data_IF_219620722807
#
_entry.id   IF_219620722807
#
_cell.length_a   1.000
_cell.length_b   1.000
_cell.length_c   1.000
_cell.angle_alpha   90.00
_cell.angle_beta   90.00
_cell.angle_gamma   90.00
#
_symmetry.space_group_name_H-M   'P 1'
#
loop_
_entity.id
_entity.type
_entity.pdbx_description
1 polymer ?
#
# COMPACT_ATOMS: atom_id res chain seq x y z
N UNK A 1 94.99 25.30 9.37
CA UNK A 1 94.45 25.77 8.51
C UNK A 1 93.32 25.15 8.43
N UNK A 2 92.07 25.54 8.31
CA UNK A 2 90.80 25.37 8.80
C UNK A 2 90.14 24.96 7.20
N UNK A 3 89.91 23.61 7.20
CA UNK A 3 88.71 23.18 6.15
C UNK A 3 87.46 23.72 6.58
N UNK A 4 86.70 24.40 6.19
CA UNK A 4 85.75 24.72 6.74
C UNK A 4 84.25 23.74 6.32
N UNK A 5 83.99 23.69 7.22
CA UNK A 5 82.72 22.53 7.08
C UNK A 5 81.46 23.36 7.27
N UNK A 6 81.29 23.23 6.32
CA UNK A 6 79.17 24.19 6.08
C UNK A 6 78.79 22.97 5.98
N UNK A 7 78.50 22.68 7.37
CA UNK A 7 77.38 21.84 7.50
C UNK A 7 76.07 22.98 7.65
N UNK A 8 75.27 22.85 6.21
CA UNK A 8 73.95 22.92 5.95
C UNK A 8 73.49 22.44 7.43
N UNK A 9 72.59 23.76 7.83
CA UNK A 9 71.43 23.78 8.75
C UNK A 9 70.38 22.68 8.64
N UNK A 10 70.28 21.68 7.73
CA UNK A 10 69.35 20.89 7.28
C UNK A 10 69.84 19.74 8.02
N UNK A 11 70.80 18.90 8.30
CA UNK A 11 71.38 17.27 8.54
C UNK A 11 70.37 17.52 10.27
N UNK A 12 70.53 18.70 11.19
CA UNK A 12 69.80 18.53 12.74
C UNK A 12 68.45 17.26 12.49
N UNK A 13 67.43 17.63 11.60
CA UNK A 13 66.14 16.90 11.29
C UNK A 13 66.65 15.47 10.99
N UNK A 14 67.68 15.14 10.65
CA UNK A 14 67.58 13.76 10.61
C UNK A 14 68.38 12.76 11.61
N UNK A 15 68.73 13.71 12.76
CA UNK A 15 69.31 12.93 14.13
C UNK A 15 68.48 13.04 14.77
N UNK A 16 67.57 13.20 14.83
CA UNK A 16 65.80 12.73 16.13
C UNK A 16 65.92 11.34 15.51
N UNK A 17 67.38 10.47 15.39
CA UNK A 17 67.09 9.30 14.99
C UNK A 17 66.63 8.56 16.69
N UNK A 18 66.40 9.14 17.28
CA UNK A 18 65.21 8.71 18.55
C UNK A 18 64.18 9.61 18.85
N UNK A 19 63.35 10.26 17.83
CA UNK A 19 62.10 9.87 17.95
C UNK A 19 61.27 8.85 18.48
N UNK A 20 61.11 8.92 19.60
CA UNK A 20 60.07 7.85 20.19
C UNK A 20 59.24 7.66 19.70
N UNK A 21 58.61 6.91 18.60
CA UNK A 21 57.69 6.57 17.83
C UNK A 21 56.22 5.71 18.57
N UNK A 22 56.21 7.00 19.51
CA UNK A 22 54.73 6.72 19.81
C UNK A 22 54.11 7.25 18.71
N UNK A 23 53.65 6.10 17.76
CA UNK A 23 52.91 6.39 17.47
C UNK A 23 51.38 6.20 17.78
N UNK A 24 50.48 7.45 18.15
CA UNK A 24 49.25 7.33 18.33
C UNK A 24 48.64 7.06 18.04
N UNK A 25 48.49 6.10 17.65
CA UNK A 25 47.31 5.07 16.85
C UNK A 25 46.21 6.39 16.87
N UNK A 26 46.15 7.11 15.40
CA UNK A 26 44.77 7.61 15.65
C UNK A 26 43.81 6.15 15.39
N UNK A 27 43.24 5.57 16.16
CA UNK A 27 42.48 4.82 16.43
C UNK A 27 41.29 5.42 16.31
N UNK A 28 41.04 5.94 14.99
CA UNK A 28 40.22 7.33 14.41
C UNK A 28 38.64 5.99 15.47
N UNK A 29 38.13 7.02 15.68
CA UNK A 29 37.15 6.75 17.06
C UNK A 29 35.88 6.85 16.31
N UNK A 30 35.52 7.40 15.37
CA UNK A 30 35.22 7.21 13.86
C UNK A 30 34.71 6.11 12.97
N UNK A 31 36.37 5.48 13.38
CA UNK A 31 35.82 4.01 12.35
C UNK A 31 34.96 2.96 13.43
N UNK A 32 35.98 3.14 14.70
CA UNK A 32 35.02 1.88 15.50
C UNK A 32 33.51 2.57 15.86
N UNK A 33 33.38 3.80 15.72
CA UNK A 33 31.63 4.31 15.52
C UNK A 33 31.06 3.85 14.69
N UNK A 34 31.64 3.98 13.63
CA UNK A 34 30.71 3.36 12.29
C UNK A 34 30.51 2.04 12.11
N UNK A 35 31.54 1.14 13.01
CA UNK A 35 31.41 -0.46 12.95
C UNK A 35 29.91 -0.65 14.14
N UNK A 36 29.96 -0.15 14.99
CA UNK A 36 29.39 -0.27 15.97
C UNK A 36 27.76 0.69 15.58
N UNK A 37 27.71 1.41 14.72
CA UNK A 37 26.45 1.92 13.97
C UNK A 37 25.85 1.11 13.11
N UNK A 38 26.69 0.72 11.89
CA UNK A 38 26.14 -0.60 11.23
C UNK A 38 25.59 -1.50 11.47
N UNK A 39 26.34 -2.30 12.58
CA UNK A 39 25.69 -3.23 13.16
C UNK A 39 24.29 -3.03 13.58
N UNK A 40 24.28 -2.28 14.25
CA UNK A 40 22.95 -1.71 14.84
C UNK A 40 21.87 -1.41 14.17
N UNK A 41 22.10 -0.61 12.98
CA UNK A 41 21.09 -0.35 11.63
C UNK A 41 20.99 -1.47 10.96
N UNK A 42 21.88 -2.47 10.41
CA UNK A 42 21.75 -3.75 10.35
C UNK A 42 20.55 -4.71 10.70
N UNK A 43 20.49 -4.48 12.08
CA UNK A 43 19.85 -5.36 13.07
C UNK A 43 18.39 -4.74 12.73
N UNK A 44 18.19 -3.55 12.52
CA UNK A 44 17.04 -2.72 12.64
C UNK A 44 16.42 -3.06 11.14
N UNK A 45 17.07 -2.92 10.13
CA UNK A 45 17.05 -2.87 9.05
C UNK A 45 16.12 -4.58 8.95
N UNK A 46 17.05 -4.95 9.22
CA UNK A 46 16.17 -6.80 9.36
C UNK A 46 15.06 -7.18 9.89
N UNK A 47 14.71 -6.05 11.12
CA UNK A 47 13.54 -6.10 12.02
C UNK A 47 12.74 -5.74 10.96
N UNK A 48 12.58 -4.27 10.80
CA UNK A 48 12.04 -3.53 9.51
C UNK A 48 11.44 -4.55 8.50
N UNK A 49 12.28 -5.53 7.23
CA UNK A 49 12.34 -5.56 6.21
C UNK A 49 11.35 -7.34 7.02
N UNK A 50 11.67 -7.75 7.78
CA UNK A 50 10.56 -9.14 8.34
C UNK A 50 9.12 -8.62 8.77
N UNK A 51 9.37 -7.56 9.32
CA UNK A 51 7.75 -6.61 9.79
C UNK A 51 7.01 -6.49 8.27
N UNK A 52 8.11 -5.57 7.38
CA UNK A 52 7.20 -5.49 5.92
C UNK A 52 6.94 -6.81 5.25
N UNK A 53 7.54 -7.61 5.51
CA UNK A 53 7.05 -8.95 4.60
C UNK A 53 6.43 -10.01 5.20
N UNK A 54 5.65 -9.83 6.97
CA UNK A 54 5.13 -10.29 7.60
C UNK A 54 3.18 -9.38 7.26
N UNK A 55 3.80 -7.78 7.19
CA UNK A 55 2.66 -7.37 6.80
C UNK A 55 2.08 -7.24 5.03
N UNK A 56 3.01 -7.78 4.10
CA UNK A 56 2.91 -7.83 2.74
C UNK A 56 2.33 -9.64 3.10
N UNK A 57 3.00 -10.56 3.34
CA UNK A 57 2.44 -11.66 3.33
C UNK A 57 0.78 -11.92 3.97
N UNK A 58 0.25 -11.02 4.57
CA UNK A 58 -0.82 -10.85 5.35
C UNK A 58 -2.01 -10.48 4.58
N UNK A 59 -1.65 -9.05 3.52
CA UNK A 59 -2.25 -8.75 2.43
C UNK A 59 -2.44 -9.50 1.15
N UNK A 60 -1.49 -10.50 0.68
CA UNK A 60 -1.14 -11.39 -0.43
C UNK A 60 -2.26 -12.60 0.26
N UNK A 61 -2.32 -13.12 1.18
CA UNK A 61 -3.43 -14.21 1.97
C UNK A 61 -4.87 -13.73 1.89
N UNK A 62 -5.52 -12.11 2.06
CA UNK A 62 -6.47 -11.81 2.21
C UNK A 62 -6.78 -11.21 0.81
N UNK A 63 -5.84 -10.84 0.08
CA UNK A 63 -6.16 -10.54 -1.85
C UNK A 63 -6.57 -12.09 -2.05
N UNK A 64 -5.68 -13.25 -2.17
CA UNK A 64 -6.45 -14.82 -2.84
C UNK A 64 -7.46 -15.03 -2.13
N UNK A 65 -7.71 -14.48 -0.79
CA UNK A 65 -8.77 -15.51 0.00
C UNK A 65 -10.36 -14.91 -0.16
N UNK A 66 -10.48 -15.21 -1.82
CA UNK A 66 -12.05 -14.95 -2.23
C UNK A 66 -13.05 -15.06 -1.53
N UNK A 67 -12.80 -16.43 -0.23
CA UNK A 67 -14.35 -16.96 0.33
C UNK A 67 -14.13 -15.74 1.41
N UNK A 68 -12.85 -15.19 1.80
CA UNK A 68 -13.08 -14.28 3.04
C UNK A 68 -13.00 -12.93 2.76
N UNK A 69 -13.01 -12.78 1.18
CA UNK A 69 -13.90 -11.50 0.53
C UNK A 69 -15.58 -11.45 0.66
N UNK A 70 -15.96 -12.67 0.41
CA UNK A 70 -17.48 -12.47 0.59
C UNK A 70 -17.68 -12.69 1.78
N UNK A 71 -17.24 -13.11 2.95
CA UNK A 71 -17.78 -13.30 4.00
C UNK A 71 -17.36 -12.02 4.74
N UNK A 72 -16.52 -10.97 4.47
CA UNK A 72 -16.46 -9.88 4.71
C UNK A 72 -17.38 -8.67 4.37
N UNK A 73 -17.90 -8.78 3.16
CA UNK A 73 -18.73 -8.06 1.86
C UNK A 73 -19.89 -8.27 3.18
N UNK A 74 -20.28 -9.68 3.24
CA UNK A 74 -21.66 -10.10 4.12
C UNK A 74 -21.83 -9.71 5.67
N UNK A 75 -20.92 -9.47 6.10
CA UNK A 75 -20.68 -8.78 7.33
C UNK A 75 -21.03 -7.64 7.27
N UNK A 76 -20.72 -6.60 6.43
CA UNK A 76 -21.47 -4.88 6.67
C UNK A 76 -22.51 -5.39 6.40
N UNK A 77 -22.47 -5.52 4.61
CA UNK A 77 -24.35 -5.53 4.36
C UNK A 77 -25.06 -5.83 5.60
N UNK A 78 -25.01 -7.28 6.68
CA UNK A 78 -25.68 -7.30 7.70
C UNK A 78 -26.25 -6.37 8.51
N UNK A 79 -24.85 -5.99 9.17
CA UNK A 79 -24.88 -4.90 9.76
C UNK A 79 -25.39 -3.58 9.84
N UNK A 80 -25.25 -2.98 8.22
CA UNK A 80 -25.79 -2.16 7.50
C UNK A 80 -27.39 -2.04 7.01
N UNK A 81 -27.99 -3.11 7.29
CA UNK A 81 -29.59 -3.64 7.30
C UNK A 81 -29.76 -3.64 5.81
N UNK A 82 -28.88 -4.14 4.87
CA UNK A 82 -29.08 -4.11 3.65
C UNK A 82 -29.07 -5.83 2.98
N UNK A 83 -28.96 -6.41 4.03
CA UNK A 83 -29.45 -8.01 3.68
C UNK A 83 -30.94 -8.55 5.06
N UNK A 84 -31.47 -9.48 4.66
CA UNK A 84 -32.32 -9.96 5.60
C UNK A 84 -31.88 -10.90 6.52
N UNK A 85 -32.39 -10.80 8.27
CA UNK A 85 -31.74 -12.02 8.94
C UNK A 85 -32.99 -12.88 8.69
N UNK A 86 -32.80 -14.30 8.70
CA UNK A 86 -31.84 -14.84 7.82
C UNK A 86 -31.51 -14.38 6.20
N UNK A 87 -30.32 -14.39 5.60
CA UNK A 87 -30.30 -14.22 4.16
C UNK A 87 -31.13 -15.05 3.14
N UNK A 88 -32.08 -14.24 2.44
CA UNK A 88 -32.91 -15.56 1.57
C UNK A 88 -32.32 -15.96 0.59
N UNK A 89 -32.22 -16.93 -0.11
CA UNK A 89 -31.65 -17.65 -1.31
C UNK A 89 -30.98 -16.21 -2.44
N UNK A 90 -32.00 -15.07 -3.11
CA UNK A 90 -31.75 -14.23 -3.49
C UNK A 90 -30.47 -13.28 -2.82
N UNK A 91 -31.16 -12.87 -1.99
CA UNK A 91 -29.33 -11.91 -1.50
C UNK A 91 -28.60 -12.64 -1.42
N UNK A 92 -28.32 -14.19 -1.17
CA UNK A 92 -26.87 -14.59 -1.61
C UNK A 92 -26.25 -14.71 -2.61
N UNK A 93 -27.25 -15.11 -4.02
CA UNK A 93 -27.01 -14.78 -4.98
C UNK A 93 -26.47 -13.43 -5.32
N UNK A 94 -27.44 -12.54 -4.59
CA UNK A 94 -26.75 -11.00 -5.14
C UNK A 94 -25.70 -10.79 -4.88
N UNK A 95 -25.07 -11.03 -3.12
CA UNK A 95 -24.25 -10.13 -2.72
C UNK A 95 -22.88 -12.05 -3.77
N UNK A 96 -22.96 -12.69 -3.99
CA UNK A 96 -22.26 -13.84 -4.20
C UNK A 96 -21.70 -12.79 -5.95
N UNK A 97 -22.90 -12.62 -7.01
CA UNK A 97 -22.60 -11.80 -7.77
C UNK A 97 -22.14 -10.34 -7.75
N UNK A 98 -22.30 -9.68 -6.67
CA UNK A 98 -21.78 -8.24 -6.38
C UNK A 98 -19.98 -8.33 -6.14
N UNK A 99 -19.76 -9.35 -5.59
CA UNK A 99 -18.63 -9.78 -4.91
C UNK A 99 -17.77 -10.09 -6.18
N UNK A 100 -17.96 -11.14 -6.65
CA UNK A 100 -17.63 -11.96 -8.08
C UNK A 100 -17.44 -10.66 -9.43
N UNK A 101 -18.40 -10.24 -9.83
CA UNK A 101 -18.59 -10.02 -11.31
C UNK A 101 -18.34 -8.28 -10.99
N UNK A 102 -18.65 -7.42 -9.77
CA UNK A 102 -18.65 -5.98 -9.85
C UNK A 102 -17.61 -5.76 -8.98
N UNK A 103 -17.28 -5.65 -7.58
CA UNK A 103 -16.35 -5.41 -6.77
C UNK A 103 -14.75 -6.12 -7.10
N UNK A 104 -15.07 -7.65 -7.66
CA UNK A 104 -13.82 -8.58 -7.77
C UNK A 104 -12.50 -8.21 -6.52
N UNK A 105 -11.81 -9.10 -6.60
CA UNK A 105 -10.08 -9.02 -5.89
C UNK A 105 -9.89 -8.04 -5.41
N UNK A 106 -9.74 -7.07 -6.28
CA UNK A 106 -8.91 -5.77 -6.76
C UNK A 106 -9.87 -4.82 -5.41
N UNK A 107 -11.57 -4.83 -5.90
CA UNK A 107 -12.26 -3.46 -5.39
C UNK A 107 -12.39 -4.26 -3.83
N UNK A 108 -12.73 -5.53 -3.22
CA UNK A 108 -12.34 -6.02 -2.35
C UNK A 108 -11.24 -5.47 -1.40
N UNK A 109 -10.05 -5.00 -1.99
CA UNK A 109 -8.55 -5.13 -1.31
C UNK A 109 -8.85 -3.30 -1.19
N UNK A 110 -9.28 -2.94 -2.55
CA UNK A 110 -9.60 -1.17 -2.05
C UNK A 110 -10.27 -0.80 -0.45
N UNK A 111 -11.28 -1.71 -0.60
CA UNK A 111 -12.25 -1.64 0.40
C UNK A 111 -11.79 -1.95 1.82
N UNK A 112 -10.78 -3.01 1.74
CA UNK A 112 -9.93 -3.19 3.17
C UNK A 112 -8.97 -2.09 3.33
N UNK A 113 -8.51 -1.70 2.13
CA UNK A 113 -7.19 -0.53 2.52
C UNK A 113 -8.23 0.86 3.26
N UNK A 114 -9.46 1.02 2.64
CA UNK A 114 -10.38 2.21 3.35
C UNK A 114 -10.48 1.95 4.64
N UNK A 115 -11.05 0.58 5.23
CA UNK A 115 -11.19 0.16 6.34
C UNK A 115 -10.04 0.43 6.47
N UNK A 116 -8.65 -0.21 6.43
CA UNK A 116 -7.60 0.28 7.59
C UNK A 116 -7.31 1.69 7.86
N UNK A 117 -7.68 2.31 7.09
CA UNK A 117 -7.18 4.36 7.30
C UNK A 117 -7.93 4.94 7.52
N UNK A 118 -10.15 4.32 7.60
CA UNK A 118 -10.65 5.24 7.72
C UNK A 118 -11.95 4.55 8.73
N UNK A 119 -11.94 3.31 8.78
CA UNK A 119 -12.22 2.44 10.30
C UNK A 119 -13.63 1.95 9.49
N UNK A 120 -14.09 1.01 10.34
CA UNK A 120 -15.64 -0.03 10.17
C UNK A 120 -16.22 0.69 9.59
N UNK A 121 -16.59 2.04 10.56
CA UNK A 121 -18.21 2.72 9.87
C UNK A 121 -17.89 3.31 8.81
N UNK A 122 -17.23 3.86 8.25
CA UNK A 122 -16.64 4.50 6.64
C UNK A 122 -16.69 3.29 5.81
N UNK A 123 -15.99 2.28 6.14
CA UNK A 123 -16.21 1.40 4.90
C UNK A 123 -17.67 0.57 4.57
N UNK A 124 -18.32 0.44 5.87
CA UNK A 124 -19.83 -0.34 5.51
C UNK A 124 -20.57 0.44 5.08
N UNK A 125 -20.41 1.98 4.81
CA UNK A 125 -21.41 2.61 4.27
C UNK A 125 -21.14 3.05 2.78
N UNK A 126 -19.58 3.16 2.53
CA UNK A 126 -19.19 2.62 1.20
C UNK A 126 -19.95 1.45 0.63
N UNK A 127 -19.62 0.26 1.52
CA UNK A 127 -20.19 -1.30 0.49
C UNK A 127 -21.72 -1.14 0.67
N UNK A 128 -22.33 -0.38 1.71
CA UNK A 128 -24.04 -0.27 1.55
C UNK A 128 -24.52 0.30 0.31
N UNK A 129 -23.23 1.55 -0.20
CA UNK A 129 -23.78 2.40 -1.50
C UNK A 129 -23.44 1.96 -2.49
N UNK A 130 -22.52 0.75 -2.54
CA UNK A 130 -22.02 0.48 -4.03
C UNK A 130 -23.21 -0.96 -3.80
N UNK A 131 -23.23 -1.25 -2.66
CA UNK A 131 -24.52 -3.08 -2.80
C UNK A 131 -25.53 -1.69 -3.25
N UNK A 132 -26.44 -0.99 -3.12
CA UNK A 132 -27.32 -0.64 -3.38
C UNK A 132 -27.42 -0.32 -5.33
N UNK A 133 -26.55 0.68 -5.32
CA UNK A 133 -26.39 0.87 -7.24
C UNK A 133 -26.10 -0.10 -7.93
N UNK A 134 -25.39 -1.39 -7.27
CA UNK A 134 -25.16 -2.59 -8.27
C UNK A 134 -27.14 -3.16 -8.72
N UNK A 135 -27.43 -3.63 -6.99
CA UNK A 135 -29.09 -3.54 -7.26
C UNK A 135 -29.91 -2.90 -7.95
N UNK A 136 -29.69 -1.56 -8.23
CA UNK A 136 -30.40 -0.56 -8.90
C UNK A 136 -30.45 -1.09 -10.48
N UNK A 137 -28.88 -1.09 -10.99
CA UNK A 137 -28.50 -1.54 -11.98
C UNK A 137 -28.91 -3.06 -12.68
N UNK A 138 -28.77 -3.73 -11.46
CA UNK A 138 -29.51 -4.99 -12.01
C UNK A 138 -31.11 -4.98 -12.63
N UNK A 139 -31.96 -4.23 -11.95
CA UNK A 139 -32.76 -4.48 -12.03
C UNK A 139 -33.41 -3.10 -13.64
N UNK A 140 -32.65 -2.76 -14.22
CA UNK A 140 -32.36 -1.99 -15.17
C UNK A 140 -31.72 -2.62 -16.58
N UNK A 141 -32.01 -4.28 -16.81
CA UNK A 141 -31.43 -3.92 -18.50
C UNK A 141 -32.84 -3.08 -19.08
N UNK A 142 -31.49 -2.45 -19.87
CA UNK A 142 -31.34 -1.26 -21.18
C UNK A 142 -33.03 -1.75 -21.76
N UNK A 143 -33.77 -0.89 -21.43
CA UNK A 143 -34.67 -0.21 -21.93
C UNK A 143 -34.15 0.41 -23.20
N UNK A 144 -33.37 -0.07 -23.90
CA UNK A 144 -32.63 0.74 -25.73
C UNK A 144 -34.50 1.03 -26.10
N UNK A 145 -34.08 2.17 -26.02
CA UNK A 145 -34.78 3.33 -27.53
C UNK A 145 -35.90 2.61 -27.93
N UNK A 146 -37.11 2.86 -28.04
CA UNK A 146 -38.62 2.31 -28.55
C UNK A 146 -39.12 3.99 -29.21
N UNK A 147 -38.47 3.86 -29.91
CA UNK A 147 -39.43 4.96 -30.88
C UNK A 147 -40.05 6.73 -30.55
N UNK A 148 -39.29 7.16 -30.57
CA UNK A 148 -39.35 8.83 -31.49
C UNK A 148 -39.81 8.91 -32.93
N UNK A 149 -40.19 8.31 -33.85
CA UNK A 149 -40.19 8.37 -34.86
C UNK A 149 -41.86 9.27 -35.15
N UNK A 150 -41.61 10.34 -35.59
CA UNK A 150 -42.41 11.65 -35.06
C UNK A 150 -44.04 11.28 -35.98
N UNK A 151 -45.25 11.57 -35.54
CA UNK A 151 -46.44 11.44 -36.35
C UNK A 151 -46.35 12.58 -37.33
N UNK A 152 -46.15 12.22 -38.61
CA UNK A 152 -46.74 13.24 -39.92
C UNK A 152 -47.79 13.83 -39.74
N UNK A 153 -47.86 15.02 -39.53
CA UNK A 153 -49.16 15.67 -39.46
C UNK A 153 -49.56 16.03 -40.79
N UNK A 154 -50.30 15.00 -41.32
CA UNK A 154 -50.80 15.40 -42.47
C UNK A 154 -51.43 17.09 -42.49
N UNK A 155 -51.28 17.77 -43.41
CA UNK A 155 -51.55 19.32 -43.21
C UNK A 155 -52.85 19.19 -44.43
N UNK A 156 -54.05 18.84 -43.47
CA UNK A 156 -55.21 19.22 -44.37
C UNK A 156 -55.54 20.77 -44.97
N UNK A 157 -55.12 21.08 -46.37
CA UNK A 157 -55.48 22.72 -46.70
C UNK A 157 -57.33 22.65 -46.65
N UNK A 158 -58.07 23.80 -46.41
CA UNK A 158 -59.00 23.70 -46.67
C UNK A 158 -59.58 24.81 -48.31
N UNK A 159 -60.14 24.43 -49.01
CA UNK A 159 -60.90 25.04 -49.59
C UNK A 159 -60.21 26.08 -51.42
#
# INVERSE_FOLDING_TARGET
MECHRSLSEGDYVRVLGALHRWTVQCVLMINMFTEKVYVFLWFWFVLVGVLSVISLIYWVVTLIGTNFQRSFVTKYLRCMGEISEPPSRSDEHSVGGFVRNYLTSDGVFLLRLIQTNGGDMLAGEIIAAMFRQYKERQKSPMSEDSFGDSPDTTATLPR
#
